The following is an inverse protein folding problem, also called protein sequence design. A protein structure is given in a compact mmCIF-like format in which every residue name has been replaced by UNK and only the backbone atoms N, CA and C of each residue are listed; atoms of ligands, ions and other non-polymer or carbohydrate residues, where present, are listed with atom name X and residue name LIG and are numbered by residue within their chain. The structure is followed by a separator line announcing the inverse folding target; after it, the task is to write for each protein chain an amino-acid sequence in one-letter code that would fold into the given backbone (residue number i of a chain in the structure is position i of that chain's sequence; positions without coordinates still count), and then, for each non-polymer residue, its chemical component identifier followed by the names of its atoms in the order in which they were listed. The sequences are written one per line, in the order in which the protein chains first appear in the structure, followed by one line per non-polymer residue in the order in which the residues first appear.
data_IF_531854386392
#
_entry.id   IF_531854386392
#
_cell.length_a   1.000
_cell.length_b   1.000
_cell.length_c   1.000
_cell.angle_alpha   90.00
_cell.angle_beta   90.00
_cell.angle_gamma   90.00
#
_symmetry.space_group_name_H-M   'P 1'
#
loop_
_entity.id
_entity.type
_entity.pdbx_description
1 polymer ?
#
# COMPACT_ATOMS: atom_id res chain seq x y z
N UNK A 1 37.08 -67.41 -53.14
CA UNK A 1 36.60 -67.97 -51.37
C UNK A 1 36.66 -66.57 -51.00
N UNK A 2 35.60 -65.79 -51.63
CA UNK A 2 35.41 -64.36 -50.96
C UNK A 2 33.60 -63.69 -49.74
N UNK A 3 32.95 -64.51 -49.93
CA UNK A 3 31.66 -64.44 -49.54
C UNK A 3 31.27 -64.42 -48.13
N UNK A 4 32.17 -64.85 -47.46
CA UNK A 4 32.10 -64.85 -45.81
C UNK A 4 32.75 -63.27 -45.27
N UNK A 5 33.68 -62.67 -45.79
CA UNK A 5 33.79 -61.40 -45.21
C UNK A 5 32.06 -60.22 -45.68
N UNK A 6 32.30 -60.68 -47.20
CA UNK A 6 31.01 -59.52 -47.28
C UNK A 6 29.96 -59.94 -46.30
N UNK A 7 29.64 -61.15 -46.64
CA UNK A 7 28.35 -61.14 -45.07
C UNK A 7 28.54 -60.50 -43.90
N UNK A 8 29.67 -60.67 -43.45
CA UNK A 8 29.83 -59.93 -42.00
C UNK A 8 29.90 -58.54 -42.03
N UNK A 9 30.46 -58.09 -43.14
CA UNK A 9 29.91 -56.66 -43.31
C UNK A 9 28.61 -55.72 -43.22
N UNK A 10 27.73 -56.75 -44.57
CA UNK A 10 26.62 -56.65 -44.81
C UNK A 10 25.70 -56.40 -43.45
N UNK A 11 25.81 -57.58 -42.35
CA UNK A 11 25.49 -57.65 -41.12
C UNK A 11 26.13 -56.53 -39.85
N UNK A 12 26.99 -56.70 -40.01
CA UNK A 12 27.29 -54.92 -39.22
C UNK A 12 26.39 -53.54 -40.01
N UNK A 13 26.50 -53.85 -40.95
CA UNK A 13 25.83 -52.10 -41.54
C UNK A 13 24.38 -52.78 -41.10
N UNK A 14 23.76 -53.90 -40.93
CA UNK A 14 22.32 -54.07 -40.33
C UNK A 14 22.30 -53.49 -38.83
N UNK A 15 22.93 -54.27 -38.31
CA UNK A 15 22.95 -53.73 -36.96
C UNK A 15 23.08 -52.84 -36.57
N UNK A 16 24.11 -51.76 -37.18
CA UNK A 16 24.69 -50.29 -36.56
C UNK A 16 23.43 -49.78 -37.14
N UNK A 17 22.61 -49.89 -38.14
CA UNK A 17 21.10 -49.19 -39.06
C UNK A 17 20.10 -49.35 -38.03
N UNK A 18 19.67 -50.66 -37.76
CA UNK A 18 18.69 -51.12 -36.45
C UNK A 18 19.29 -50.49 -35.22
N UNK A 19 20.18 -50.28 -34.66
CA UNK A 19 20.41 -49.76 -33.52
C UNK A 19 20.68 -47.89 -33.28
N UNK A 20 21.06 -47.30 -34.31
CA UNK A 20 20.85 -45.97 -34.92
C UNK A 20 19.05 -45.54 -34.57
N UNK A 21 18.24 -46.76 -35.70
CA UNK A 21 17.15 -46.39 -35.37
C UNK A 21 16.07 -46.94 -34.25
N UNK A 22 16.84 -47.56 -33.22
CA UNK A 22 15.99 -47.89 -32.18
C UNK A 22 15.91 -46.37 -31.26
N UNK A 23 17.54 -46.34 -30.99
CA UNK A 23 17.96 -44.89 -30.55
C UNK A 23 16.98 -43.70 -30.58
N UNK A 24 17.19 -43.70 -32.14
CA UNK A 24 16.15 -42.36 -32.07
C UNK A 24 15.11 -42.64 -31.76
N UNK A 25 14.19 -43.95 -31.65
CA UNK A 25 12.93 -44.24 -31.32
C UNK A 25 12.67 -43.50 -30.24
N UNK A 26 13.95 -44.42 -29.10
CA UNK A 26 13.84 -44.23 -27.87
C UNK A 26 14.29 -42.60 -27.36
N UNK A 27 14.92 -42.00 -28.11
CA UNK A 27 15.14 -40.81 -27.78
C UNK A 27 13.64 -39.76 -28.35
N UNK A 28 13.42 -40.08 -29.04
CA UNK A 28 12.13 -38.87 -29.67
C UNK A 28 10.88 -39.30 -28.63
N UNK A 29 10.62 -40.76 -28.44
CA UNK A 29 9.37 -41.38 -26.87
C UNK A 29 9.96 -40.39 -25.71
N UNK A 30 11.05 -40.11 -25.45
CA UNK A 30 11.37 -39.40 -24.16
C UNK A 30 11.68 -37.49 -24.20
N UNK A 31 11.90 -37.79 -25.81
CA UNK A 31 11.59 -36.12 -25.80
C UNK A 31 10.16 -35.79 -25.77
N UNK A 32 9.33 -36.25 -26.43
CA UNK A 32 7.88 -36.35 -26.43
C UNK A 32 7.58 -35.98 -24.74
N UNK A 33 7.76 -37.30 -24.18
CA UNK A 33 7.02 -37.64 -23.22
C UNK A 33 7.74 -36.07 -22.30
N UNK A 34 8.70 -35.73 -22.81
CA UNK A 34 9.24 -34.45 -21.37
C UNK A 34 8.56 -33.15 -22.17
N UNK A 35 8.31 -32.58 -23.58
CA UNK A 35 7.73 -31.83 -23.98
C UNK A 35 6.53 -31.60 -23.24
N UNK A 36 5.57 -32.75 -23.34
CA UNK A 36 4.37 -33.11 -22.85
C UNK A 36 4.54 -32.80 -21.06
N UNK A 37 4.86 -33.38 -20.33
CA UNK A 37 5.57 -33.19 -18.91
C UNK A 37 5.78 -31.48 -19.02
N UNK A 38 6.61 -30.71 -19.73
CA UNK A 38 6.48 -28.86 -19.87
C UNK A 38 5.78 -28.64 -20.26
N UNK A 39 4.84 -28.93 -20.88
CA UNK A 39 3.47 -28.14 -21.33
C UNK A 39 2.43 -27.95 -19.97
N UNK A 40 2.27 -29.80 -19.23
CA UNK A 40 1.32 -29.87 -18.19
C UNK A 40 1.71 -28.37 -17.18
N UNK A 41 3.03 -28.81 -16.49
CA UNK A 41 3.63 -27.69 -15.83
C UNK A 41 4.04 -26.31 -15.84
N UNK A 42 3.65 -25.81 -17.60
CA UNK A 42 3.55 -24.85 -17.98
C UNK A 42 1.93 -23.87 -17.52
N UNK A 43 1.44 -25.02 -18.41
CA UNK A 43 -0.47 -25.29 -17.71
C UNK A 43 -0.88 -24.92 -16.70
N UNK A 44 0.00 -25.80 -15.44
CA UNK A 44 -0.85 -25.54 -13.94
C UNK A 44 -0.30 -24.13 -13.65
N UNK A 45 1.19 -24.09 -14.23
CA UNK A 45 1.33 -22.58 -13.19
C UNK A 45 0.59 -21.23 -13.98
N UNK A 46 0.40 -21.35 -15.37
CA UNK A 46 -0.49 -20.37 -15.97
C UNK A 46 -1.44 -20.16 -15.42
N UNK A 47 -2.71 -21.38 -14.93
CA UNK A 47 -3.91 -21.23 -13.79
C UNK A 47 -3.12 -21.11 -12.49
N UNK A 48 -2.30 -20.98 -11.98
CA UNK A 48 -1.63 -20.24 -10.45
C UNK A 48 -1.39 -19.41 -10.50
N UNK A 49 -0.57 -19.06 -11.51
CA UNK A 49 -0.16 -16.92 -11.69
C UNK A 49 -1.79 -16.30 -11.94
N UNK A 50 -3.11 -16.90 -12.39
CA UNK A 50 -4.12 -15.97 -13.07
C UNK A 50 -4.73 -16.13 -11.57
N UNK A 51 -4.64 -17.26 -10.61
CA UNK A 51 -5.08 -17.15 -9.00
C UNK A 51 -4.65 -16.23 -8.40
N UNK A 52 -3.39 -16.02 -8.46
CA UNK A 52 -2.95 -15.50 -7.61
C UNK A 52 -2.92 -13.65 -7.68
N UNK A 53 -2.83 -13.24 -9.13
CA UNK A 53 -3.45 -12.26 -9.74
C UNK A 53 -4.60 -11.77 -9.71
N UNK A 54 -5.44 -12.58 -9.15
CA UNK A 54 -6.96 -12.22 -8.97
C UNK A 54 -6.97 -11.78 -7.69
N UNK A 55 -6.36 -12.80 -6.96
CA UNK A 55 -6.21 -12.47 -4.97
C UNK A 55 -5.68 -11.36 -5.08
N UNK A 56 -4.10 -10.70 -5.63
CA UNK A 56 -3.50 -9.94 -5.20
C UNK A 56 -4.65 -8.63 -6.11
N UNK A 57 -4.93 -8.53 -6.80
CA UNK A 57 -6.05 -7.41 -7.07
C UNK A 57 -6.86 -7.35 -6.37
N UNK A 58 -7.42 -8.00 -5.94
CA UNK A 58 -8.81 -7.95 -4.51
C UNK A 58 -8.15 -7.46 -3.34
N UNK A 59 -7.10 -7.86 -2.90
CA UNK A 59 -6.00 -7.24 -1.98
C UNK A 59 -5.98 -5.98 -2.09
N UNK A 60 -5.19 -5.42 -3.12
CA UNK A 60 -5.16 -3.90 -3.52
C UNK A 60 -6.56 -3.28 -3.48
N UNK A 61 -7.46 -3.38 -3.77
CA UNK A 61 -8.91 -3.00 -4.32
C UNK A 61 -9.49 -2.56 -2.46
N UNK A 62 -9.47 -3.83 -1.61
CA UNK A 62 -9.64 -3.53 -0.19
C UNK A 62 -8.90 -2.84 0.51
N UNK A 63 -7.70 -2.54 0.13
CA UNK A 63 -6.54 -1.67 0.19
C UNK A 63 -6.61 -0.22 -0.13
N UNK A 64 -7.00 -0.02 -1.10
CA UNK A 64 -7.62 1.45 -1.55
C UNK A 64 -8.82 1.59 -1.37
N UNK A 65 -9.86 0.94 -0.96
CA UNK A 65 -10.57 1.31 -0.14
C UNK A 65 -10.70 1.52 1.05
N UNK A 66 -10.09 0.90 1.74
CA UNK A 66 -9.98 1.14 2.90
C UNK A 66 -8.59 2.42 3.66
N UNK A 67 -8.10 2.97 2.15
CA UNK A 67 -7.09 4.05 2.32
C UNK A 67 -8.07 5.21 2.12
N UNK A 68 -9.13 5.00 1.06
CA UNK A 68 -10.28 6.24 1.07
C UNK A 68 -11.16 6.23 2.06
N UNK A 69 -11.44 5.33 2.83
CA UNK A 69 -12.15 5.48 3.87
C UNK A 69 -11.55 6.32 4.77
N UNK A 70 -10.57 5.71 5.40
CA UNK A 70 -8.96 6.51 6.51
C UNK A 70 -9.07 7.91 5.84
N UNK A 71 -8.95 8.72 4.86
CA UNK A 71 -8.78 10.21 4.09
C UNK A 71 -10.49 10.62 4.48
N UNK A 72 -11.06 9.81 3.78
CA UNK A 72 -12.46 10.58 3.96
C UNK A 72 -12.78 10.91 5.75
N UNK A 73 -12.58 9.94 6.66
CA UNK A 73 -12.68 9.98 8.21
C UNK A 73 -11.97 11.24 8.22
N UNK A 74 -11.03 10.87 7.98
CA UNK A 74 -9.44 12.29 8.61
C UNK A 74 -10.03 13.69 7.67
N UNK A 75 -10.67 13.71 6.77
CA UNK A 75 -10.79 14.62 6.30
C UNK A 75 -12.22 15.56 7.16
N UNK A 76 -13.09 14.23 7.10
CA UNK A 76 -14.27 14.48 8.34
C UNK A 76 -14.00 14.90 9.49
N UNK A 77 -13.23 14.75 10.27
CA UNK A 77 -12.35 15.39 11.48
C UNK A 77 -11.88 16.68 10.98
N UNK A 78 -11.08 16.66 10.01
CA UNK A 78 -10.37 17.78 9.98
C UNK A 78 -11.51 18.85 9.08
N UNK A 79 -12.05 18.73 8.40
CA UNK A 79 -13.03 19.67 7.70
C UNK A 79 -14.05 20.59 8.51
N UNK A 80 -13.62 20.38 9.80
CA UNK A 80 -14.06 21.79 10.71
C UNK A 80 -12.97 22.53 10.68
N UNK A 81 -12.73 23.74 9.24
CA UNK A 81 -11.64 24.39 9.44
C UNK A 81 -11.56 25.49 10.22
N UNK A 82 -10.43 25.47 11.20
CA UNK A 82 -10.02 26.62 12.53
C UNK A 82 -10.68 27.90 11.91
N UNK A 83 -11.83 28.29 12.22
CA UNK A 83 -12.34 29.60 12.12
C UNK A 83 -11.66 30.54 12.75
N UNK A 84 -11.62 31.70 12.21
CA UNK A 84 -11.29 32.98 12.52
C UNK A 84 -12.03 33.33 14.29
N UNK A 85 -13.20 32.84 14.49
CA UNK A 85 -13.92 33.22 15.28
C UNK A 85 -13.59 31.94 16.69
N UNK A 86 -12.88 30.65 16.49
CA UNK A 86 -12.06 29.79 17.20
C UNK A 86 -10.57 30.62 17.59
N UNK A 87 -9.62 31.12 16.58
CA UNK A 87 -8.92 31.85 16.91
C UNK A 87 -8.71 32.87 17.89
N UNK A 88 -10.12 33.94 18.03
CA UNK A 88 -10.71 34.99 18.81
C UNK A 88 -11.00 34.39 20.28
N UNK A 89 -11.29 32.94 19.75
CA UNK A 89 -11.65 32.64 21.36
C UNK A 89 -10.84 31.83 22.12
N UNK A 90 -9.83 31.47 21.63
CA UNK A 90 -8.82 31.05 22.11
C UNK A 90 -7.69 32.17 22.89
N UNK A 91 -7.68 33.38 22.32
CA UNK A 91 -7.06 34.49 22.21
C UNK A 91 -8.15 34.96 23.83
N UNK A 92 -9.08 34.86 23.58
CA UNK A 92 -9.93 35.18 24.79
C UNK A 92 -9.76 34.32 25.92
N UNK A 93 -9.77 33.46 25.80
CA UNK A 93 -9.59 32.69 27.04
C UNK A 93 -7.89 32.67 27.73
N UNK A 94 -6.89 32.47 26.56
CA UNK A 94 -5.47 32.82 27.56
C UNK A 94 -5.28 34.26 28.29
N UNK A 95 -6.27 35.24 27.29
CA UNK A 95 -6.37 36.56 28.54
C UNK A 95 -7.36 36.41 29.94
N UNK A 96 -8.30 35.46 29.27
CA UNK A 96 -9.47 35.35 30.66
C UNK A 96 -8.12 34.64 32.04
N UNK A 97 -7.55 33.66 31.14
CA UNK A 97 -6.81 32.62 32.13
C UNK A 97 -5.72 33.38 32.90
N UNK A 98 -5.00 34.30 32.59
CA UNK A 98 -3.97 35.28 32.69
C UNK A 98 -4.71 36.33 33.61
N UNK A 99 -6.15 36.59 33.65
CA UNK A 99 -6.77 37.72 34.41
C UNK A 99 -7.06 37.02 35.93
N UNK A 100 -7.42 35.67 35.86
CA UNK A 100 -7.59 34.50 36.22
C UNK A 100 -6.64 34.69 37.67
N UNK A 101 -4.94 34.28 36.75
CA UNK A 101 -3.63 33.72 37.99
C UNK A 101 -3.17 35.44 38.59
N UNK A 102 -3.59 36.06 37.78
CA UNK A 102 -3.51 37.48 38.40
C UNK A 102 -4.14 37.80 39.74
N UNK A 103 -5.38 37.25 40.07
CA UNK A 103 -6.28 37.57 40.53
C UNK A 103 -6.31 36.67 41.65
N UNK A 104 -6.09 35.00 41.65
CA UNK A 104 -5.58 33.93 42.38
C UNK A 104 -3.74 34.28 43.24
N UNK A 105 -2.96 34.86 41.94
CA UNK A 105 -2.03 35.72 42.91
C UNK A 105 -2.23 36.53 44.10
N UNK A 106 -2.74 37.83 43.92
CA UNK A 106 -3.56 38.46 44.48
C UNK A 106 -4.35 37.72 46.11
N UNK A 107 -5.02 36.76 45.94
CA UNK A 107 -5.79 36.04 46.78
C UNK A 107 -4.60 34.92 47.58
N UNK A 108 -3.45 34.76 46.87
CA UNK A 108 -2.21 33.53 47.53
C UNK A 108 -2.61 32.70 47.58
N UNK A 109 -3.52 32.05 46.38
CA UNK A 109 -3.36 30.83 46.18
C UNK A 109 -2.56 30.27 44.63
N UNK A 110 -1.45 30.10 45.34
CA UNK A 110 -0.47 29.49 44.68
C UNK A 110 -0.29 28.37 43.64
N UNK A 111 -1.03 27.29 44.02
CA UNK A 111 -0.77 26.21 43.02
C UNK A 111 -1.84 26.14 41.80
N UNK A 112 -3.03 27.34 42.42
CA UNK A 112 -3.72 27.83 41.01
C UNK A 112 -3.68 28.44 40.51
N UNK A 113 -2.65 29.53 40.41
CA UNK A 113 -1.52 30.82 39.98
C UNK A 113 -0.58 30.10 38.74
N UNK A 114 -0.03 29.14 39.19
CA UNK A 114 1.11 28.64 38.77
C UNK A 114 0.30 28.03 37.46
N UNK A 115 -1.08 27.05 37.52
CA UNK A 115 -1.30 26.06 36.95
C UNK A 115 -2.29 27.32 35.66
N UNK A 116 -2.93 28.14 36.24
CA UNK A 116 -3.32 29.20 35.16
C UNK A 116 -1.89 29.79 34.54
N UNK A 117 -1.01 29.70 34.85
CA UNK A 117 0.10 30.40 34.02
C UNK A 117 0.72 29.49 32.94
N UNK A 118 0.54 28.23 33.29
CA UNK A 118 1.03 27.39 32.29
C UNK A 118 -0.20 26.61 31.56
N UNK A 119 -1.64 26.70 31.84
CA UNK A 119 -2.79 26.59 31.00
C UNK A 119 -2.70 27.80 29.78
N UNK A 120 -2.81 28.98 29.98
CA UNK A 120 -2.69 30.33 29.40
C UNK A 120 -1.48 30.02 28.18
N UNK A 121 0.01 30.04 28.58
CA UNK A 121 1.10 29.40 27.74
C UNK A 121 0.84 28.47 26.56
N UNK A 122 -0.07 27.53 27.21
CA UNK A 122 -0.51 26.11 26.09
C UNK A 122 -1.54 26.82 25.23
N UNK A 123 -2.32 27.56 25.68
CA UNK A 123 -3.42 27.72 24.59
C UNK A 123 -2.96 29.29 24.42
N UNK A 124 -1.98 30.04 24.23
CA UNK A 124 -1.33 30.90 23.52
C UNK A 124 -0.53 30.42 22.31
N UNK A 125 0.04 28.92 22.59
CA UNK A 125 0.91 27.86 21.43
C UNK A 125 -0.54 27.88 20.66
N UNK A 126 -1.22 26.85 21.36
CA UNK A 126 -2.44 27.25 20.30
C UNK A 126 -3.28 27.64 19.39
N UNK A 127 -2.99 28.97 19.82
CA UNK A 127 -3.77 29.80 19.07
C UNK A 127 -2.70 30.53 17.88
N UNK A 128 -1.83 30.72 18.17
CA UNK A 128 -0.83 30.97 17.22
C UNK A 128 -0.56 29.63 15.94
N UNK A 129 -0.95 28.31 16.89
CA UNK A 129 -0.51 27.65 15.49
C UNK A 129 -2.12 27.37 14.46
N UNK A 130 -3.36 27.98 15.23
CA UNK A 130 -4.36 28.19 14.54
C UNK A 130 -4.13 29.47 13.41
N UNK A 131 -3.80 30.35 14.18
CA UNK A 131 -3.74 31.75 13.39
C UNK A 131 -2.74 31.28 11.68
N UNK A 132 -1.83 30.49 12.61
CA UNK A 132 -0.48 30.37 11.40
C UNK A 132 -1.34 28.90 10.26
N UNK A 133 -2.31 28.47 10.47
CA UNK A 133 -3.11 26.88 9.98
C UNK A 133 -4.33 28.09 8.91
N UNK A 134 -4.81 29.28 9.44
CA UNK A 134 -5.71 30.21 9.13
C UNK A 134 -5.01 30.59 7.80
N UNK A 135 -3.87 31.31 8.09
CA UNK A 135 -2.96 32.25 6.97
C UNK A 135 -2.44 30.98 5.78
N UNK A 136 -2.54 30.09 5.93
CA UNK A 136 -2.00 28.66 4.67
C UNK A 136 -2.88 28.40 4.16
N UNK A 137 -4.11 28.34 4.74
CA UNK A 137 -5.44 27.58 4.29
C UNK A 137 -6.19 28.94 3.31
N UNK A 138 -6.01 28.82 2.19
CA UNK A 138 -7.09 29.75 1.65
C UNK A 138 -8.37 29.44 1.68
N UNK A 139 -9.31 30.27 2.15
CA UNK A 139 -10.55 30.02 2.23
C UNK A 139 -11.34 28.74 1.31
N UNK A 140 -11.19 27.66 1.64
CA UNK A 140 -12.13 27.08 0.47
C UNK A 140 -13.55 27.49 0.25
N UNK A 141 -13.72 28.31 -0.77
CA UNK A 141 -15.11 28.73 -1.04
C UNK A 141 -16.19 27.14 -0.95
N UNK A 142 -17.52 27.34 -0.46
CA UNK A 142 -18.10 26.33 -0.30
C UNK A 142 -18.35 25.92 -1.94
N UNK A 143 -18.34 24.86 -2.35
CA UNK A 143 -18.14 24.81 -4.13
C UNK A 143 -19.68 24.43 -3.89
N UNK A 144 -20.36 25.44 -4.48
CA UNK A 144 -21.60 25.46 -5.36
C UNK A 144 -21.62 24.53 -6.02
N UNK A 145 -22.43 22.95 -5.47
CA UNK A 145 -22.48 21.58 -6.29
C UNK A 145 -24.06 21.27 -5.38
N UNK A 146 -25.04 22.23 -5.35
CA UNK A 146 -26.13 22.01 -5.33
C UNK A 146 -27.49 22.56 -6.44
N UNK A 147 -27.19 21.60 -7.89
CA UNK A 147 -27.99 22.08 -8.51
C UNK A 147 -28.49 21.28 -9.84
N UNK A 148 -29.20 20.70 -9.56
CA UNK A 148 -29.91 19.69 -10.54
C UNK A 148 -29.82 18.00 -10.05
#
# INVERSE_FOLDING_TARGET
MAFLPFLFAAARTRAFNSGRAAGLETRDAINSQQIASACNERDELAVQLEAEQRKHLTTKAIHQARVKELEDRIMSYTDMPVTRADHELLTKTANTLKLAGRTWKAMHVDPQTQNAADQQRYIEELAARAHAHLRITPAKTPSEGEAV
#
